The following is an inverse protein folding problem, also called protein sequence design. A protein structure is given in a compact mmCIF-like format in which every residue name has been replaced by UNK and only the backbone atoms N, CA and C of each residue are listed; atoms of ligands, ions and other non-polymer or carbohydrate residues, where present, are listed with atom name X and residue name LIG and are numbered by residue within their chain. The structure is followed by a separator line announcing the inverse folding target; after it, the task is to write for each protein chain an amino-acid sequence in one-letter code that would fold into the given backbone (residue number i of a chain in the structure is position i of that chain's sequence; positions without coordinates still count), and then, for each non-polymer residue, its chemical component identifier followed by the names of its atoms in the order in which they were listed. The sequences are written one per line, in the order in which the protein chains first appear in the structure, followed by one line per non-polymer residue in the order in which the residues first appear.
data_IF_196218627042
#
_entry.id   IF_196218627042
#
_cell.length_a   1.000
_cell.length_b   1.000
_cell.length_c   1.000
_cell.angle_alpha   90.00
_cell.angle_beta   90.00
_cell.angle_gamma   90.00
#
_symmetry.space_group_name_H-M   'P 1'
#
loop_
_entity.id
_entity.type
_entity.pdbx_description
1 polymer ?
#
# COMPACT_ATOMS: atom_id res chain seq x y z
N UNK A 1 15.01 19.29 38.79
CA UNK A 1 13.78 19.01 38.40
C UNK A 1 12.89 18.72 39.09
N UNK A 2 11.32 19.67 39.67
CA UNK A 2 10.43 19.07 40.30
C UNK A 2 9.79 17.86 40.05
N UNK A 3 8.94 17.16 40.71
CA UNK A 3 7.91 16.52 40.16
C UNK A 3 7.26 16.50 39.56
N UNK A 4 6.44 17.92 39.31
CA UNK A 4 6.04 18.49 38.55
C UNK A 4 6.59 18.72 37.04
N UNK A 5 7.78 19.15 37.04
CA UNK A 5 8.44 19.51 36.04
C UNK A 5 8.50 17.76 35.09
N UNK A 6 8.89 16.77 35.68
CA UNK A 6 8.77 16.00 35.41
C UNK A 6 7.45 14.98 34.53
N UNK A 7 6.57 15.42 35.41
CA UNK A 7 4.85 14.75 34.96
C UNK A 7 4.56 15.54 33.86
N UNK A 8 4.89 17.08 33.93
CA UNK A 8 4.66 18.01 32.28
C UNK A 8 5.56 16.86 31.51
N UNK A 9 6.84 16.76 31.43
CA UNK A 9 7.61 16.36 30.22
C UNK A 9 6.94 15.26 29.50
N UNK A 10 6.47 14.13 30.60
CA UNK A 10 6.00 12.71 30.32
C UNK A 10 4.84 13.25 29.44
N UNK A 11 3.74 14.25 30.24
CA UNK A 11 2.22 14.44 29.34
C UNK A 11 2.98 15.40 27.89
N UNK A 12 3.56 15.78 27.43
CA UNK A 12 4.04 16.25 26.27
C UNK A 12 4.83 15.08 25.27
N UNK A 13 5.29 14.17 25.88
CA UNK A 13 6.03 13.01 25.55
C UNK A 13 4.31 12.56 24.83
N UNK A 14 4.14 12.13 25.64
CA UNK A 14 2.89 11.36 25.49
C UNK A 14 1.39 11.61 24.43
N UNK A 15 1.93 13.35 24.33
CA UNK A 15 0.71 14.08 23.39
C UNK A 15 1.58 13.80 22.38
N UNK A 16 2.97 14.08 22.16
CA UNK A 16 3.60 13.79 21.02
C UNK A 16 3.26 12.35 20.04
N UNK A 17 3.39 11.62 20.93
CA UNK A 17 3.27 10.21 20.38
C UNK A 17 1.76 9.63 19.85
N UNK A 18 1.03 10.11 20.66
CA UNK A 18 -0.40 9.94 19.90
C UNK A 18 -0.58 10.83 18.96
N UNK A 19 -0.48 12.15 18.93
CA UNK A 19 -0.28 12.91 17.82
C UNK A 19 0.03 12.04 16.19
N UNK A 20 1.89 11.37 16.86
CA UNK A 20 2.68 10.98 15.89
C UNK A 20 1.89 9.62 15.49
N UNK A 21 0.99 8.95 16.00
CA UNK A 21 0.21 7.68 15.49
C UNK A 21 -0.40 7.80 14.73
N UNK A 22 -1.80 8.86 15.07
CA UNK A 22 -2.75 9.45 14.22
C UNK A 22 -1.93 9.60 12.88
N UNK A 23 -0.98 10.61 12.59
CA UNK A 23 -0.30 11.04 11.64
C UNK A 23 -0.01 9.28 10.77
N UNK A 24 0.45 8.52 11.32
CA UNK A 24 1.31 7.31 10.85
C UNK A 24 0.13 6.13 10.55
N UNK A 25 -0.77 6.43 11.31
CA UNK A 25 -2.18 5.90 10.58
C UNK A 25 -2.34 6.50 9.39
N UNK A 26 -3.00 7.85 9.40
CA UNK A 26 -3.55 8.35 8.25
C UNK A 26 -2.57 8.21 6.95
N UNK A 27 -1.31 7.96 7.05
CA UNK A 27 -0.26 7.89 6.74
C UNK A 27 -0.55 6.62 5.59
N UNK A 28 -0.47 5.05 6.50
CA UNK A 28 -0.93 3.94 6.32
C UNK A 28 -1.94 3.55 5.46
N UNK A 29 -3.32 4.42 5.68
CA UNK A 29 -4.32 4.45 4.87
C UNK A 29 -4.18 4.79 3.51
N UNK A 30 -3.14 6.16 3.55
CA UNK A 30 -2.92 6.94 2.02
C UNK A 30 -2.05 5.50 1.42
N UNK A 31 -1.04 5.31 1.97
CA UNK A 31 -0.02 4.27 0.84
C UNK A 31 -0.96 3.09 0.54
N UNK A 32 -1.59 2.52 1.82
CA UNK A 32 -2.84 1.18 0.96
C UNK A 32 -3.36 2.04 0.05
N UNK A 33 -4.09 2.74 -0.15
CA UNK A 33 -4.69 3.37 -1.26
C UNK A 33 -4.31 3.72 -2.56
N UNK A 34 -2.91 3.84 -2.19
CA UNK A 34 -2.04 4.79 -3.58
C UNK A 34 -1.37 3.28 -4.10
N UNK A 35 -1.21 2.12 -3.03
CA UNK A 35 -0.32 0.74 -3.51
C UNK A 35 -1.43 0.12 -4.46
N UNK A 36 -3.15 0.13 -3.92
CA UNK A 36 -4.12 -0.42 -4.80
C UNK A 36 -4.41 0.30 -6.20
N UNK A 37 -4.42 1.85 -5.74
CA UNK A 37 -4.34 2.37 -7.68
C UNK A 37 -3.39 1.95 -8.42
N UNK A 38 -2.15 1.99 -8.06
CA UNK A 38 -0.56 1.75 -8.42
C UNK A 38 -1.00 0.40 -9.44
N UNK A 39 -1.16 -0.50 -8.16
CA UNK A 39 -1.07 -1.98 -8.65
C UNK A 39 -2.39 -2.12 -10.12
N UNK A 40 -3.85 -1.60 -9.42
CA UNK A 40 -4.73 -1.47 -10.63
C UNK A 40 -4.15 -0.68 -11.56
N UNK A 41 -3.96 0.18 -12.23
CA UNK A 41 -2.76 0.62 -13.29
C UNK A 41 -1.45 0.20 -13.89
N UNK A 42 -1.04 -0.52 -13.25
CA UNK A 42 -0.44 -1.65 -13.77
C UNK A 42 -0.84 -3.04 -14.09
N UNK A 43 -1.54 -3.54 -13.57
CA UNK A 43 -2.37 -4.54 -14.18
C UNK A 43 -3.05 -4.29 -15.43
N UNK A 44 -3.89 -2.99 -15.84
CA UNK A 44 -4.52 -2.77 -16.71
C UNK A 44 -3.56 -2.53 -18.07
N UNK A 45 -2.65 -1.66 -17.55
CA UNK A 45 -1.57 -1.35 -19.02
C UNK A 45 -0.99 -2.45 -19.39
N UNK A 46 -0.66 -3.78 -18.23
CA UNK A 46 0.48 -4.97 -18.53
C UNK A 46 -0.66 -5.87 -19.09
N UNK A 47 -2.09 -5.42 -19.58
CA UNK A 47 -3.44 -6.61 -19.51
C UNK A 47 -2.88 -7.82 -18.72
N UNK A 48 -3.08 -7.69 -17.04
CA UNK A 48 -3.36 -8.51 -16.46
C UNK A 48 -1.63 -9.36 -16.51
N UNK A 49 -0.09 -8.64 -17.40
CA UNK A 49 0.72 -9.21 -16.83
C UNK A 49 1.59 -9.42 -15.30
N UNK A 50 1.54 -10.25 -14.92
CA UNK A 50 1.93 -9.89 -13.13
C UNK A 50 3.40 -9.94 -13.16
N UNK A 51 3.94 -8.61 -12.35
CA UNK A 51 5.86 -8.47 -12.53
C UNK A 51 6.28 -9.55 -11.89
N UNK A 52 5.91 -10.74 -11.85
CA UNK A 52 6.30 -11.98 -11.03
C UNK A 52 6.56 -12.63 -11.96
N UNK A 53 6.31 -12.78 -13.39
CA UNK A 53 6.69 -13.45 -14.24
C UNK A 53 8.27 -13.38 -15.06
N UNK A 54 9.02 -14.43 -15.07
CA UNK A 54 10.25 -13.96 -15.84
C UNK A 54 10.46 -13.28 -17.24
N UNK A 55 11.26 -12.26 -17.77
CA UNK A 55 12.15 -11.82 -18.99
C UNK A 55 11.01 -12.69 -19.92
N UNK A 56 11.73 -13.89 -20.30
CA UNK A 56 11.37 -15.12 -21.34
C UNK A 56 9.85 -14.80 -21.56
N UNK A 57 8.67 -15.21 -20.28
CA UNK A 57 7.39 -15.23 -20.30
C UNK A 57 7.02 -14.26 -21.29
N UNK A 58 7.77 -12.38 -21.24
CA UNK A 58 7.08 -11.23 -21.75
C UNK A 58 7.91 -11.49 -23.42
N UNK A 59 8.56 -12.28 -23.05
CA UNK A 59 9.43 -11.80 -24.64
C UNK A 59 8.67 -13.17 -26.10
N UNK A 60 8.45 -14.09 -25.36
CA UNK A 60 7.58 -15.28 -25.90
C UNK A 60 6.29 -15.34 -26.36
N UNK A 61 5.22 -14.68 -24.93
CA UNK A 61 3.77 -14.52 -24.99
C UNK A 61 3.42 -13.42 -25.99
N UNK A 62 2.96 -13.26 -27.36
CA UNK A 62 2.25 -12.79 -27.74
C UNK A 62 0.70 -12.55 -27.52
N UNK A 63 0.34 -11.75 -26.38
CA UNK A 63 -1.06 -12.44 -26.10
C UNK A 63 -2.09 -11.87 -26.87
N UNK A 64 -2.65 -12.15 -27.79
CA UNK A 64 -3.50 -11.64 -28.13
C UNK A 64 -4.59 -10.48 -27.49
N UNK A 65 -4.94 -9.60 -28.01
CA UNK A 65 -5.34 -8.44 -27.17
C UNK A 65 -7.22 -8.69 -26.76
N UNK A 66 -7.11 -9.89 -25.97
CA UNK A 66 -8.27 -9.99 -25.12
C UNK A 66 -8.59 -9.25 -24.25
N UNK A 67 -9.13 -8.02 -24.25
CA UNK A 67 -9.42 -7.18 -22.46
C UNK A 67 -9.43 -7.95 -21.65
N UNK A 68 -7.82 -7.78 -20.88
CA UNK A 68 -7.95 -8.48 -19.17
C UNK A 68 -8.81 -8.08 -18.22
N UNK A 69 -9.33 -8.59 -17.57
CA UNK A 69 -10.37 -8.57 -16.31
C UNK A 69 -9.40 -8.45 -15.41
N UNK A 70 -8.91 -7.61 -14.54
CA UNK A 70 -8.02 -7.66 -13.63
C UNK A 70 -8.98 -8.37 -12.57
N UNK A 71 -8.30 -9.29 -12.17
CA UNK A 71 -8.34 -10.20 -10.40
C UNK A 71 -8.03 -9.88 -9.22
N UNK A 72 -8.47 -9.82 -8.27
CA UNK A 72 -7.84 -10.15 -6.90
C UNK A 72 -6.42 -10.69 -6.98
N UNK A 73 -6.73 -11.99 -7.35
CA UNK A 73 -5.66 -13.15 -7.53
C UNK A 73 -3.91 -12.50 -8.09
N UNK A 74 -4.57 -11.39 -8.87
CA UNK A 74 -3.07 -10.84 -9.71
C UNK A 74 -2.81 -10.08 -8.86
N UNK A 75 -3.31 -9.64 -7.72
CA UNK A 75 -2.59 -8.23 -6.51
C UNK A 75 -1.70 -9.22 -5.45
N UNK A 76 -0.50 -8.83 -5.74
CA UNK A 76 0.37 -9.00 -5.23
C UNK A 76 0.84 -8.28 -4.04
N UNK A 77 0.29 -6.82 -4.13
CA UNK A 77 0.86 -5.94 -3.21
C UNK A 77 0.01 -5.51 -2.13
N UNK A 78 -1.52 -5.21 -2.78
CA UNK A 78 -2.71 -4.85 -2.09
C UNK A 78 -3.56 -5.89 -1.53
N UNK A 79 -3.03 -7.14 -0.84
CA UNK A 79 -3.28 -8.16 0.00
C UNK A 79 -4.70 -7.78 1.31
N UNK A 80 -4.39 -6.54 1.54
CA UNK A 80 -5.08 -5.86 3.20
C UNK A 80 -6.30 -4.64 2.56
N UNK A 81 -5.77 -4.96 0.98
CA UNK A 81 -6.77 -3.64 1.32
C UNK A 81 -8.01 -4.16 1.09
N UNK A 82 -9.47 -3.14 1.57
CA UNK A 82 -10.73 -4.33 1.65
C UNK A 82 -11.42 -4.75 0.85
N UNK A 83 -11.50 -5.54 0.41
CA UNK A 83 -12.14 -6.47 -0.22
C UNK A 83 -13.56 -6.01 0.60
N UNK A 84 -14.39 -5.83 -0.33
CA UNK A 84 -16.21 -5.30 0.29
C UNK A 84 -16.76 -6.36 1.11
#
# INVERSE_FOLDING_TARGET
MSKKEKINQKLEELKFKVAKKSNLLERKEKLLSDLFKYETLYLETAQGMPLTKTSEFYVNNRIEKKKYLVNDKDRIFSLEYPKN
#
